data_IF_852503391712
#
_entry.id   IF_852503391712
#
_cell.length_a   1.000
_cell.length_b   1.000
_cell.length_c   1.000
_cell.angle_alpha   90.00
_cell.angle_beta   90.00
_cell.angle_gamma   90.00
#
_symmetry.space_group_name_H-M   'P 1'
#
loop_
_entity.id
_entity.type
_entity.pdbx_description
1 polymer ?
#
# COMPACT_ATOMS: atom_id res chain seq x y z
N UNK A 1 4.72 1.00 -25.02
CA UNK A 1 3.52 1.38 -24.11
C UNK A 1 3.91 1.98 -22.94
N UNK A 2 4.05 3.12 -22.67
CA UNK A 2 4.09 3.71 -21.43
C UNK A 2 2.96 3.24 -20.59
N UNK A 3 3.44 2.19 -19.48
CA UNK A 3 2.11 1.80 -18.63
C UNK A 3 2.02 2.75 -17.71
N UNK A 4 1.03 3.66 -17.21
CA UNK A 4 1.16 4.36 -15.92
C UNK A 4 1.79 4.42 -14.74
N UNK A 5 2.10 4.76 -13.80
CA UNK A 5 2.85 4.84 -12.89
C UNK A 5 1.19 3.55 -11.70
N UNK A 6 0.47 4.04 -11.98
CA UNK A 6 -1.16 3.25 -10.94
C UNK A 6 -1.53 2.18 -11.64
N UNK A 7 -0.99 1.92 -13.33
CA UNK A 7 -0.85 0.66 -13.68
C UNK A 7 -0.36 -0.33 -12.93
N UNK A 8 1.05 0.14 -13.19
CA UNK A 8 2.50 -0.62 -12.45
C UNK A 8 2.05 -1.17 -10.93
N UNK A 9 1.43 -0.04 -10.53
CA UNK A 9 1.24 -0.65 -8.80
C UNK A 9 -0.29 -1.29 -8.63
N UNK A 10 -1.23 -1.20 -9.49
CA UNK A 10 -1.80 -2.23 -9.58
C UNK A 10 -1.76 -3.62 -10.04
N UNK A 11 -0.69 -3.73 -10.61
CA UNK A 11 -0.03 -5.08 -10.91
C UNK A 11 0.64 -5.80 -9.71
N UNK A 12 1.44 -4.93 -9.17
CA UNK A 12 2.23 -5.44 -7.85
C UNK A 12 1.07 -5.52 -6.61
N UNK A 13 0.34 -4.91 -6.75
CA UNK A 13 -0.92 -4.87 -4.96
C UNK A 13 -1.72 -4.85 -5.31
N UNK A 14 -2.60 -6.26 -6.16
CA UNK A 14 -3.96 -5.91 -6.70
C UNK A 14 -4.83 -5.47 -5.75
N UNK A 15 -5.94 -5.14 -5.96
CA UNK A 15 -7.13 -5.27 -4.76
C UNK A 15 -7.09 -6.24 -4.19
N UNK A 16 -7.06 -6.81 -3.17
CA UNK A 16 -7.40 -8.49 -1.89
C UNK A 16 -6.31 -8.74 -1.43
N UNK A 17 -4.89 -8.39 -2.26
CA UNK A 17 -3.70 -9.14 -1.81
C UNK A 17 -3.37 -8.78 -0.70
N UNK A 18 -2.77 -8.99 0.57
CA UNK A 18 -1.97 -8.76 1.42
C UNK A 18 -0.86 -8.19 1.59
N UNK A 19 -0.33 -7.34 2.52
CA UNK A 19 0.82 -6.92 2.33
C UNK A 19 0.85 -6.54 3.90
N UNK A 20 2.50 -6.55 3.86
CA UNK A 20 3.14 -5.86 5.61
C UNK A 20 4.13 -4.80 5.07
N UNK A 21 3.56 -3.63 6.64
CA UNK A 21 3.97 -1.89 6.18
C UNK A 21 5.71 -2.60 6.96
N UNK A 22 6.54 -2.21 6.16
CA UNK A 22 7.78 -2.31 5.99
C UNK A 22 8.41 -0.60 6.86
N UNK A 23 8.10 0.12 5.78
CA UNK A 23 7.79 1.62 6.32
C UNK A 23 7.39 2.73 5.66
N UNK A 24 7.13 3.51 6.55
CA UNK A 24 6.31 4.77 6.08
C UNK A 24 6.83 6.32 6.77
N UNK A 25 6.31 7.10 5.90
CA UNK A 25 7.10 8.36 6.53
C UNK A 25 5.88 8.92 6.72
N UNK A 26 5.73 9.06 7.86
CA UNK A 26 4.31 9.82 8.31
C UNK A 26 4.19 9.63 10.17
N UNK A 27 4.61 11.08 11.28
CA UNK A 27 3.79 11.17 12.54
C UNK A 27 3.56 10.16 13.29
N UNK A 28 2.46 8.96 12.58
CA UNK A 28 1.99 8.20 13.27
C UNK A 28 1.52 7.10 12.51
N UNK A 29 2.63 6.11 12.30
CA UNK A 29 1.98 5.24 11.13
C UNK A 29 1.57 3.92 12.19
N UNK A 30 0.73 3.13 10.98
CA UNK A 30 0.91 1.60 11.77
C UNK A 30 2.15 1.15 11.76
N UNK A 31 2.09 0.59 12.86
CA UNK A 31 3.33 -0.32 13.44
C UNK A 31 4.06 -1.21 12.24
N UNK A 32 5.49 -0.79 12.16
CA UNK A 32 6.12 -1.79 11.07
C UNK A 32 5.73 -3.26 11.44
N UNK A 33 5.82 -3.82 10.65
CA UNK A 33 4.89 -5.49 10.56
C UNK A 33 3.60 -5.51 10.80
N UNK A 34 2.82 -4.40 11.01
CA UNK A 34 1.53 -4.68 10.59
C UNK A 34 1.04 -4.96 9.40
N UNK A 35 -0.24 -5.73 9.49
CA UNK A 35 -0.47 -6.18 7.92
C UNK A 35 -1.88 -5.22 7.55
N UNK A 36 -2.18 -5.28 6.53
CA UNK A 36 -2.96 -5.20 5.52
C UNK A 36 -3.81 -5.25 4.37
N UNK A 37 -4.87 -5.10 3.83
CA UNK A 37 -5.62 -5.95 2.71
C UNK A 37 -5.57 -4.72 1.93
N UNK A 38 -5.03 -4.44 0.48
CA UNK A 38 -5.69 -4.13 -0.11
C UNK A 38 -6.73 -3.42 -0.93
N UNK A 39 -7.34 -2.59 -0.91
CA UNK A 39 -8.94 -2.39 -1.37
C UNK A 39 -9.27 -1.47 -2.25
N UNK A 40 -7.99 -0.51 -2.89
CA UNK A 40 -7.92 0.14 -3.93
C UNK A 40 -7.00 0.94 -4.27
N UNK A 41 -6.56 1.62 -5.21
CA UNK A 41 -5.93 3.13 -5.75
C UNK A 41 -6.02 4.25 -6.15
N UNK A 42 -5.68 5.25 -5.54
CA UNK A 42 -5.99 6.39 -6.30
C UNK A 42 -5.43 6.86 -7.72
N UNK A 43 -5.74 8.53 -8.18
CA UNK A 43 -4.80 8.76 -9.01
C UNK A 43 -3.49 9.11 -8.88
N UNK A 44 -2.99 9.31 -7.59
CA UNK A 44 -1.76 9.24 -7.78
C UNK A 44 -0.70 7.97 -7.62
N UNK A 45 -1.75 7.05 -8.00
CA UNK A 45 -0.85 5.40 -7.75
C UNK A 45 -0.52 5.63 -6.34
N UNK A 46 -1.22 6.12 -5.03
CA UNK A 46 -1.37 5.14 -4.00
C UNK A 46 -1.53 4.17 -3.68
N UNK A 47 -1.53 3.15 -2.66
CA UNK A 47 -2.17 1.89 -2.25
C UNK A 47 -3.00 2.39 -1.34
N UNK A 48 -4.94 1.71 -1.45
CA UNK A 48 -5.44 2.11 -0.39
C UNK A 48 -5.44 0.52 0.24
N UNK A 49 -5.04 0.94 1.84
CA UNK A 49 -4.85 -0.44 2.62
C UNK A 49 -5.96 -0.65 4.20
N UNK A 50 -6.40 -1.10 3.60
CA UNK A 50 -7.06 -1.37 5.39
C UNK A 50 -6.55 -2.04 6.12
N UNK A 51 -5.37 -1.72 7.23
CA UNK A 51 -4.21 -2.04 8.07
C UNK A 51 -5.33 -2.82 9.13
N UNK A 52 -4.82 -3.90 9.72
CA UNK A 52 -5.49 -4.75 10.66
C UNK A 52 -5.75 -3.99 11.92
N UNK A 53 -4.95 -2.82 12.54
CA UNK A 53 -4.85 -2.25 13.46
C UNK A 53 -5.88 -0.98 13.35
N UNK A 54 -6.55 -1.09 12.24
CA UNK A 54 -7.46 -0.24 12.08
C UNK A 54 -7.67 1.27 11.55
N UNK A 55 -6.00 1.37 10.88
CA UNK A 55 -5.67 2.47 10.40
C UNK A 55 -5.98 2.96 9.02
N UNK A 56 -6.05 4.04 8.57
CA UNK A 56 -6.97 4.14 7.06
C UNK A 56 -5.63 4.87 6.35
N UNK A 57 -4.83 4.89 6.90
CA UNK A 57 -3.22 5.45 6.36
C UNK A 57 -2.90 4.83 4.44
N UNK A 58 -2.73 5.39 3.76
CA UNK A 58 -2.47 4.59 2.31
C UNK A 58 -0.95 4.67 1.90
N UNK A 59 -0.84 4.02 1.37
CA UNK A 59 1.09 4.04 1.16
C UNK A 59 1.20 4.42 -0.40
N UNK A 60 2.09 5.57 -0.31
CA UNK A 60 2.39 6.10 -1.45
C UNK A 60 3.89 5.21 -2.19
N UNK A 61 3.51 5.09 -3.08
CA UNK A 61 4.55 4.19 -4.16
C UNK A 61 5.74 4.71 -4.26
N UNK A 62 6.92 4.44 -3.86
CA UNK A 62 8.34 4.94 -3.98
C UNK A 62 8.90 6.12 -2.92
N UNK A 63 7.55 6.12 -2.14
CA UNK A 63 8.19 6.76 -0.76
C UNK A 63 7.38 5.68 0.63
N UNK A 64 6.70 5.37 0.74
CA UNK A 64 6.54 3.98 1.44
C UNK A 64 6.88 2.62 0.96
N UNK A 65 7.51 1.78 2.23
CA UNK A 65 7.35 0.10 1.88
C UNK A 65 6.49 -0.67 2.52
N UNK A 66 6.49 -1.32 1.50
CA UNK A 66 5.29 -2.61 1.81
C UNK A 66 5.76 -3.83 0.92
N UNK A 67 5.88 -4.33 1.80
CA UNK A 67 5.79 -5.78 0.84
C UNK A 67 4.50 -6.93 0.72
N UNK A 68 4.28 -7.78 -0.49
CA UNK A 68 3.23 -8.82 -0.34
C UNK A 68 3.56 -9.91 0.25
N UNK A 69 2.01 -10.17 0.88
CA UNK A 69 2.37 -11.40 1.82
C UNK A 69 1.53 -12.45 1.89
N UNK A 70 1.38 -12.79 0.22
CA UNK A 70 0.13 -13.94 -0.40
C UNK A 70 1.52 -14.97 -0.28
#
# INVERSE_FOLDING_TARGET
>A
MDVCAKARVQQLFPVGCRVKLLEMDDPFPPPIGTLGTVYGHDDLASVLVHWDNGSGLSVVYGVDRIVKVD
#
